data_IF_450284723557
#
_entry.id   IF_450284723557
#
_cell.length_a   1.000
_cell.length_b   1.000
_cell.length_c   1.000
_cell.angle_alpha   90.00
_cell.angle_beta   90.00
_cell.angle_gamma   90.00
#
_symmetry.space_group_name_H-M   'P 1'
#
loop_
_entity.id
_entity.type
_entity.pdbx_description
1 polymer ?
#
# COMPACT_ATOMS: atom_id res chain seq x y z
N UNK A 1 -12.87 7.68 -6.50
CA UNK A 1 -14.40 8.04 -7.40
C UNK A 1 -14.49 9.58 -6.82
N UNK A 2 -15.23 9.62 -6.28
CA UNK A 2 -15.33 11.11 -5.42
C UNK A 2 -14.35 12.11 -6.33
N UNK A 3 -13.24 12.09 -5.58
CA UNK A 3 -11.78 13.07 -6.04
C UNK A 3 -12.39 13.11 -7.68
N UNK A 4 -12.53 12.23 -8.43
CA UNK A 4 -12.36 12.24 -10.16
C UNK A 4 -13.99 12.86 -10.38
N UNK A 5 -14.69 12.53 -9.62
CA UNK A 5 -16.27 13.22 -9.93
C UNK A 5 -16.04 14.85 -9.94
N UNK A 6 -15.94 15.58 -8.30
CA UNK A 6 -15.10 16.68 -7.94
C UNK A 6 -14.67 17.20 -9.52
N UNK A 7 -13.26 16.69 -9.99
CA UNK A 7 -12.34 17.17 -10.91
C UNK A 7 -12.76 17.21 -11.83
N UNK A 8 -14.29 16.80 -12.08
CA UNK A 8 -14.75 16.90 -13.68
C UNK A 8 -16.52 17.72 -12.98
N UNK A 9 -16.63 17.93 -12.28
CA UNK A 9 -17.46 18.87 -11.72
C UNK A 9 -18.96 18.32 -11.78
N UNK A 10 -18.75 17.04 -11.48
CA UNK A 10 -19.94 16.29 -11.12
C UNK A 10 -20.20 16.13 -9.68
N UNK A 11 -21.08 17.18 -9.59
CA UNK A 11 -21.06 17.30 -8.18
C UNK A 11 -22.24 16.15 -7.42
N UNK A 12 -23.04 16.09 -8.29
CA UNK A 12 -24.20 14.94 -7.40
C UNK A 12 -23.53 13.34 -7.25
N UNK A 13 -22.42 13.10 -8.17
CA UNK A 13 -21.76 11.97 -8.25
C UNK A 13 -21.12 12.14 -7.06
N UNK A 14 -20.16 13.16 -7.15
CA UNK A 14 -19.43 13.60 -6.04
C UNK A 14 -20.07 13.02 -4.43
N UNK A 15 -20.93 14.12 -4.29
CA UNK A 15 -21.81 13.74 -2.63
C UNK A 15 -22.40 11.94 -2.56
N UNK A 16 -22.66 11.55 -3.62
CA UNK A 16 -22.82 9.99 -3.56
C UNK A 16 -21.64 9.57 -3.21
N UNK A 17 -20.67 9.43 -3.84
CA UNK A 17 -19.37 9.16 -3.45
C UNK A 17 -19.39 9.21 -1.94
N UNK A 18 -18.96 10.21 -1.50
CA UNK A 18 -18.86 10.72 -0.36
C UNK A 18 -19.31 9.76 0.79
N UNK A 19 -20.72 9.90 0.39
CA UNK A 19 -21.92 9.36 1.48
C UNK A 19 -21.60 7.89 1.79
N UNK A 20 -21.24 7.08 0.79
CA UNK A 20 -21.18 6.44 0.47
C UNK A 20 -19.77 5.60 0.96
N UNK A 21 -18.49 6.44 1.04
CA UNK A 21 -17.49 5.92 2.02
C UNK A 21 -17.64 6.17 3.32
N UNK A 22 -18.58 7.52 3.60
CA UNK A 22 -18.61 7.59 4.97
C UNK A 22 -19.10 6.12 5.71
N UNK A 23 -20.58 5.99 5.32
CA UNK A 23 -21.31 4.52 5.64
C UNK A 23 -20.62 3.53 5.61
N UNK A 24 -19.79 3.54 4.77
CA UNK A 24 -18.75 2.03 4.48
C UNK A 24 -17.83 2.47 5.47
N UNK A 25 -17.13 3.47 5.92
CA UNK A 25 -16.00 3.05 6.98
C UNK A 25 -16.84 3.05 7.79
N UNK A 26 -17.88 3.72 8.16
CA UNK A 26 -18.19 3.51 9.84
C UNK A 26 -18.52 2.31 10.27
N UNK A 27 -19.54 1.91 8.88
CA UNK A 27 -19.86 0.18 8.61
C UNK A 27 -18.59 -1.08 9.28
N UNK A 28 -17.32 -1.10 8.15
CA UNK A 28 -16.89 -2.05 7.85
C UNK A 28 -15.54 -1.66 9.54
N UNK A 29 -15.82 -0.43 10.20
CA UNK A 29 -14.60 -0.54 11.62
C UNK A 29 -15.49 -1.44 12.74
N UNK A 30 -16.79 -0.38 12.84
CA UNK A 30 -17.87 -1.11 13.69
C UNK A 30 -17.87 -2.42 13.70
N UNK A 31 -17.84 -3.24 12.51
CA UNK A 31 -18.80 -4.55 12.77
C UNK A 31 -17.45 -5.68 11.82
N UNK A 32 -15.82 -5.08 11.62
CA UNK A 32 -15.13 -6.06 10.96
C UNK A 32 -13.92 -5.90 11.86
N UNK A 33 -14.20 -5.26 12.82
CA UNK A 33 -12.48 -4.75 13.47
C UNK A 33 -12.87 -5.37 15.01
N UNK A 34 -12.21 -6.49 15.23
CA UNK A 34 -12.31 -7.39 16.11
C UNK A 34 -11.32 -7.13 17.49
N UNK A 35 -10.91 -5.55 17.57
CA UNK A 35 -9.89 -5.62 18.52
C UNK A 35 -8.97 -4.89 18.38
N UNK A 36 -8.15 -6.18 17.52
CA UNK A 36 -6.89 -6.58 16.69
C UNK A 36 -6.61 -6.23 15.28
N UNK A 37 -7.47 -7.10 14.62
CA UNK A 37 -7.45 -6.57 12.97
C UNK A 37 -8.91 -7.11 12.92
N UNK A 38 -9.08 -6.67 11.35
CA UNK A 38 -10.36 -6.62 11.04
C UNK A 38 -10.59 -8.62 10.27
N UNK A 39 -11.77 -8.80 10.49
CA UNK A 39 -12.24 -9.92 10.16
C UNK A 39 -13.09 -10.32 8.87
N UNK A 40 -12.83 -11.40 8.15
CA UNK A 40 -14.10 -11.72 6.75
C UNK A 40 -15.55 -12.37 7.96
N UNK A 41 -16.12 -11.42 7.45
CA UNK A 41 -17.70 -11.86 8.26
C UNK A 41 -18.50 -12.73 6.95
N UNK A 42 -18.17 -13.94 6.47
CA UNK A 42 -18.93 -14.66 5.74
C UNK A 42 -20.84 -14.28 6.06
N UNK A 43 -20.74 -14.23 4.75
CA UNK A 43 -22.53 -14.09 4.71
C UNK A 43 -23.18 -14.99 3.44
N UNK A 44 -23.52 -16.28 3.84
CA UNK A 44 -24.31 -17.00 2.91
C UNK A 44 -25.68 -16.24 2.20
N UNK A 45 -25.90 -16.48 1.08
CA UNK A 45 -26.88 -15.73 0.59
C UNK A 45 -28.47 -16.77 0.68
N UNK A 46 -29.26 -16.51 1.21
CA UNK A 46 -30.27 -17.02 1.17
C UNK A 46 -30.90 -18.09 0.61
N UNK A 47 -30.24 -18.08 -0.88
CA UNK A 47 -30.38 -19.32 -1.77
C UNK A 47 -30.41 -18.50 -3.28
N UNK A 48 -30.26 -19.53 -4.26
CA UNK A 48 -29.55 -18.89 -5.72
C UNK A 48 -30.49 -17.94 -6.42
N UNK A 49 -31.43 -17.64 -5.72
CA UNK A 49 -32.77 -16.58 -6.70
C UNK A 49 -32.25 -15.13 -5.93
N UNK A 50 -31.34 -14.97 -4.81
CA UNK A 50 -31.01 -14.36 -4.21
C UNK A 50 -29.54 -13.36 -4.42
N UNK A 51 -28.89 -14.24 -5.52
CA UNK A 51 -28.05 -13.96 -6.17
C UNK A 51 -28.34 -13.01 -7.31
N UNK A 52 -27.83 -11.40 -7.58
CA UNK A 52 -28.24 -10.76 -8.93
C UNK A 52 -27.23 -11.73 -10.58
N UNK A 53 -28.49 -12.03 -11.49
CA UNK A 53 -28.18 -12.49 -12.85
C UNK A 53 -26.95 -11.88 -13.30
N UNK A 54 -26.20 -12.56 -13.88
CA UNK A 54 -24.96 -12.48 -14.12
C UNK A 54 -23.93 -12.98 -12.85
N UNK A 55 -23.92 -12.65 -11.63
CA UNK A 55 -22.92 -12.67 -10.55
C UNK A 55 -22.66 -14.40 -10.32
N UNK A 56 -23.22 -14.99 -11.13
CA UNK A 56 -23.12 -16.72 -11.04
C UNK A 56 -22.16 -16.97 -11.88
N UNK A 57 -20.81 -16.80 -11.77
CA UNK A 57 -19.64 -18.02 -12.87
C UNK A 57 -19.67 -19.10 -13.18
N UNK A 58 -20.45 -20.21 -12.65
CA UNK A 58 -20.60 -21.56 -13.04
C UNK A 58 -19.95 -21.99 -12.10
N UNK A 59 -18.46 -21.36 -11.28
CA UNK A 59 -17.37 -22.06 -10.67
C UNK A 59 -17.71 -21.36 -9.00
N UNK A 60 -17.72 -22.05 -7.85
CA UNK A 60 -17.48 -21.31 -6.47
C UNK A 60 -17.98 -22.62 -5.58
N UNK A 61 -18.82 -22.09 -3.76
CA UNK A 61 -19.00 -23.33 -3.35
C UNK A 61 -20.32 -23.93 -4.15
N UNK A 62 -20.30 -25.61 -3.76
CA UNK A 62 -20.80 -26.51 -3.88
C UNK A 62 -22.48 -26.25 -3.33
N UNK A 63 -22.33 -25.79 -1.80
CA UNK A 63 -23.23 -25.67 -0.89
C UNK A 63 -23.25 -24.02 -1.11
N UNK A 64 -24.23 -23.24 -1.32
CA UNK A 64 -24.09 -22.03 -0.78
C UNK A 64 -24.46 -21.21 0.74
N UNK A 65 -24.82 -22.52 1.18
CA UNK A 65 -25.09 -21.79 2.82
C UNK A 65 -24.00 -22.23 3.45
N UNK A 66 -23.11 -22.85 3.22
CA UNK A 66 -21.68 -23.60 3.55
C UNK A 66 -20.66 -23.11 2.76
N UNK A 67 -20.76 -21.93 2.17
CA UNK A 67 -19.16 -21.55 1.39
C UNK A 67 -17.82 -21.73 1.83
N UNK A 68 -17.73 -22.47 0.93
CA UNK A 68 -16.40 -23.31 1.25
C UNK A 68 -15.04 -22.40 0.89
N UNK A 69 -13.58 -22.49 1.06
CA UNK A 69 -12.66 -21.33 0.92
C UNK A 69 -12.30 -20.23 1.16
N UNK A 70 -13.20 -19.91 2.27
CA UNK A 70 -13.44 -18.32 2.78
C UNK A 70 -12.33 -18.08 3.63
N UNK A 71 -12.05 -17.10 4.40
CA UNK A 71 -11.23 -16.50 5.83
C UNK A 71 -11.90 -16.90 6.78
N UNK A 72 -12.55 -16.24 7.07
CA UNK A 72 -13.22 -15.80 8.79
C UNK A 72 -12.57 -15.31 9.41
N UNK A 73 -12.45 -15.98 10.48
CA UNK A 73 -11.89 -14.88 11.63
C UNK A 73 -10.30 -15.04 10.94
N UNK A 74 -9.96 -15.20 10.33
CA UNK A 74 -8.20 -15.42 9.97
C UNK A 74 -7.42 -13.22 9.55
N UNK A 75 -6.46 -13.85 10.24
CA UNK A 75 -5.61 -12.69 10.23
C UNK A 75 -4.88 -12.62 8.98
N UNK A 76 -5.92 -12.26 7.64
CA UNK A 76 -5.47 -11.94 6.28
C UNK A 76 -3.85 -10.95 6.33
N UNK A 77 -3.08 -10.87 5.70
CA UNK A 77 -1.72 -10.11 5.30
C UNK A 77 -2.12 -8.88 4.67
N UNK A 78 -2.87 -8.84 3.92
CA UNK A 78 -3.57 -7.94 2.82
C UNK A 78 -5.24 -7.49 2.89
N UNK A 79 -5.60 -7.70 4.77
CA UNK A 79 -6.74 -7.21 4.91
C UNK A 79 -7.07 -5.75 4.43
N UNK A 80 -6.08 -4.74 4.74
CA UNK A 80 -5.71 -3.24 4.57
C UNK A 80 -5.38 -2.99 3.26
N UNK A 81 -5.71 -3.57 2.22
CA UNK A 81 -5.23 -3.62 1.03
C UNK A 81 -5.62 -2.17 -0.20
N UNK A 82 -6.84 -1.91 0.39
CA UNK A 82 -7.65 -0.55 0.26
C UNK A 82 -7.13 0.26 0.86
N UNK A 83 -6.68 0.71 2.40
CA UNK A 83 -6.37 1.60 2.79
C UNK A 83 -4.42 2.02 2.39
N UNK A 84 -3.71 0.96 2.16
CA UNK A 84 -2.81 0.73 1.22
C UNK A 84 -2.75 1.86 -0.12
N UNK A 85 -3.33 1.43 -0.97
CA UNK A 85 -4.08 2.00 -2.33
C UNK A 85 -4.58 3.20 -1.78
N UNK A 86 -5.21 3.78 -1.03
CA UNK A 86 -5.59 4.85 -0.67
C UNK A 86 -4.28 5.72 -0.35
N UNK A 87 -3.44 5.52 0.29
CA UNK A 87 -2.32 6.19 0.12
C UNK A 87 -1.77 6.60 -0.61
N UNK A 88 -1.47 6.11 -1.65
CA UNK A 88 -0.53 5.72 -3.15
C UNK A 88 -1.19 6.70 -3.64
N UNK A 89 -2.74 6.77 -3.42
CA UNK A 89 -3.82 8.01 -4.51
C UNK A 89 -3.88 9.30 -3.77
N UNK A 90 -3.34 9.14 -2.62
CA UNK A 90 -3.27 10.52 -1.36
C UNK A 90 -4.64 10.79 -1.76
N UNK A 91 -5.64 9.61 -0.98
CA UNK A 91 -6.99 9.87 -0.86
C UNK A 91 -7.53 9.78 0.73
N UNK A 92 -5.83 9.50 1.65
CA UNK A 92 -6.23 9.27 2.95
C UNK A 92 -6.56 8.47 4.07
N UNK A 93 -6.88 8.61 4.76
CA UNK A 93 -7.72 6.81 5.91
C UNK A 93 -8.64 7.01 5.51
N UNK A 94 -9.00 5.05 5.28
CA UNK A 94 -10.70 5.04 4.86
C UNK A 94 -10.99 4.24 6.37
N UNK A 95 -10.52 4.28 7.73
CA UNK A 95 -10.81 3.88 8.59
C UNK A 95 -10.14 4.40 9.44
N UNK A 96 -10.29 4.43 10.90
CA UNK A 96 -9.14 4.86 11.93
C UNK A 96 -7.74 4.56 11.92
N UNK A 97 -7.33 5.75 12.05
CA UNK A 97 -5.41 5.25 11.89
C UNK A 97 -4.81 4.54 13.06
N UNK A 98 -5.85 4.56 14.38
CA UNK A 98 -5.36 3.70 15.67
C UNK A 98 -5.40 1.81 14.80
N UNK A 99 -6.95 1.73 14.69
CA UNK A 99 -7.04 0.47 14.20
C UNK A 99 -6.38 -0.11 13.20
N UNK A 100 -5.96 0.99 11.83
CA UNK A 100 -5.02 0.54 10.72
C UNK A 100 -3.52 -0.01 11.55
N UNK A 101 -2.87 0.87 12.50
CA UNK A 101 -1.69 0.36 12.99
C UNK A 101 -2.12 -0.28 13.80
N UNK A 102 -3.08 -0.78 14.81
CA UNK A 102 -3.60 -2.02 14.98
C UNK A 102 -3.23 -3.45 14.54
N UNK A 103 -3.59 -3.38 13.15
CA UNK A 103 -3.89 -4.19 12.55
C UNK A 103 -2.59 -4.25 12.06
N UNK A 104 -1.87 -4.13 11.33
CA UNK A 104 -0.66 -3.54 11.18
C UNK A 104 0.37 -4.58 11.91
N UNK A 105 0.24 -3.90 12.88
CA UNK A 105 1.09 -5.01 14.06
C UNK A 105 0.47 -6.07 14.78
N UNK A 106 -0.69 -6.30 14.59
CA UNK A 106 -1.43 -7.97 14.69
C UNK A 106 -0.74 -8.56 13.08
N UNK A 107 -0.73 -8.25 11.96
CA UNK A 107 -0.28 -8.75 11.02
C UNK A 107 1.24 -9.07 11.66
N UNK A 108 1.93 -8.38 12.17
CA UNK A 108 3.56 -8.14 12.23
C UNK A 108 3.60 -9.74 13.38
N UNK A 109 2.57 -9.38 14.05
CA UNK A 109 2.65 -10.49 15.56
C UNK A 109 2.61 -12.18 15.25
N UNK A 110 1.43 -11.69 14.14
CA UNK A 110 0.97 -13.43 13.83
C UNK A 110 1.24 -14.00 12.89
N UNK A 111 1.69 -13.16 11.64
CA UNK A 111 1.91 -13.76 10.57
C UNK A 111 3.34 -13.72 9.94
N UNK A 112 4.25 -12.75 11.05
CA UNK A 112 5.74 -12.96 10.68
C UNK A 112 6.26 -14.12 11.32
N UNK A 113 6.67 -15.16 10.70
CA UNK A 113 7.64 -16.40 10.96
C UNK A 113 8.98 -16.02 10.97
N UNK A 114 9.86 -15.97 11.63
CA UNK A 114 11.32 -15.84 11.91
C UNK A 114 11.96 -16.84 11.18
N UNK A 115 11.44 -18.18 11.36
CA UNK A 115 11.87 -19.81 11.19
C UNK A 115 10.45 -20.07 10.63
N UNK A 116 10.39 -21.06 9.55
CA UNK A 116 9.88 -21.81 8.92
C UNK A 116 9.88 -23.42 8.61
N UNK A 117 10.85 -23.71 9.75
CA UNK A 117 11.08 -25.05 9.71
C UNK A 117 10.24 -26.43 10.00
N UNK A 118 9.51 -25.69 11.56
CA UNK A 118 8.18 -26.51 11.55
C UNK A 118 6.63 -25.73 11.08
N UNK A 119 6.69 -24.91 10.45
CA UNK A 119 5.55 -24.24 9.07
C UNK A 119 5.25 -25.08 8.50
N UNK A 120 4.50 -26.62 8.53
CA UNK A 120 3.40 -27.13 7.42
C UNK A 120 3.01 -26.44 6.58
N UNK A 121 3.54 -26.53 5.47
CA UNK A 121 2.62 -26.27 4.15
C UNK A 121 2.92 -27.21 3.19
N UNK A 122 1.25 -27.82 2.50
CA UNK A 122 1.19 -28.25 2.04
C UNK A 122 0.86 -28.15 0.62
N UNK A 123 1.25 -26.78 0.39
CA UNK A 123 0.54 -26.21 -1.09
C UNK A 123 1.50 -25.75 -2.07
N UNK A 124 2.05 -24.69 -2.41
CA UNK A 124 3.33 -24.37 -3.10
C UNK A 124 4.09 -23.42 -1.97
N UNK A 125 5.43 -23.70 -2.09
CA UNK A 125 6.32 -23.56 -1.47
C UNK A 125 7.16 -22.86 -1.70
N UNK A 126 7.42 -21.14 -1.27
CA UNK A 126 8.23 -20.02 -1.73
C UNK A 126 9.49 -19.89 -0.76
N UNK A 127 8.92 -20.46 0.29
CA UNK A 127 10.04 -20.27 1.33
C UNK A 127 10.02 -21.58 1.99
N UNK A 128 11.94 -21.86 2.59
CA UNK A 128 12.18 -22.88 2.87
C UNK A 128 12.98 -22.66 4.81
N UNK A 129 12.70 -24.09 5.66
CA UNK A 129 13.93 -24.12 6.44
C UNK A 129 13.60 -22.92 7.20
N UNK A 130 14.72 -22.43 7.54
CA UNK A 130 15.16 -20.96 8.55
C UNK A 130 15.00 -19.53 7.82
N UNK A 131 14.16 -19.48 7.12
CA UNK A 131 13.66 -18.53 6.06
C UNK A 131 12.76 -17.93 6.84
N UNK A 132 12.80 -16.40 7.37
CA UNK A 132 11.72 -15.43 7.81
C UNK A 132 10.80 -15.24 6.21
N UNK A 133 9.54 -14.98 7.01
CA UNK A 133 8.46 -14.50 5.94
C UNK A 133 7.41 -14.08 6.44
N UNK A 134 6.47 -12.95 5.62
CA UNK A 134 5.25 -12.88 6.63
C UNK A 134 4.24 -14.53 6.12
N UNK A 135 3.73 -14.70 6.49
CA UNK A 135 2.13 -15.40 6.26
C UNK A 135 1.48 -15.06 5.36
N UNK A 136 0.55 -15.77 4.38
CA UNK A 136 -0.68 -14.59 3.83
C UNK A 136 -1.83 -14.59 4.86
N UNK A 137 -2.26 -15.88 5.84
CA UNK A 137 -3.09 -15.73 6.62
C UNK A 137 -2.82 -16.65 7.87
N UNK A 138 -2.98 -16.27 9.42
CA UNK A 138 -3.10 -17.12 10.40
C UNK A 138 -4.52 -16.93 10.95
N UNK A 139 -4.51 -17.72 11.76
CA UNK A 139 -5.59 -17.83 12.74
C UNK A 139 -5.32 -18.05 14.30
N UNK A 140 -5.10 -16.87 15.01
CA UNK A 140 -4.31 -16.68 16.46
C UNK A 140 -5.48 -16.80 17.05
N UNK A 141 -6.92 -16.11 16.85
CA UNK A 141 -8.03 -16.76 18.03
C UNK A 141 -8.69 -17.93 17.31
N UNK A 142 -8.29 -19.17 16.99
CA UNK A 142 -8.77 -20.53 16.61
C UNK A 142 -10.00 -19.97 15.67
N UNK A 143 -11.02 -20.83 15.16
CA UNK A 143 -12.29 -20.62 14.26
C UNK A 143 -11.79 -20.54 12.57
N UNK A 144 -10.36 -21.28 12.52
CA UNK A 144 -10.18 -21.81 11.17
C UNK A 144 -11.24 -22.34 10.29
N UNK A 145 -11.93 -22.11 9.60
CA UNK A 145 -12.60 -22.73 8.62
C UNK A 145 -11.98 -23.95 8.34
N UNK A 146 -12.85 -25.24 8.38
CA UNK A 146 -12.83 -26.78 7.90
C UNK A 146 -11.88 -26.41 6.55
N UNK A 147 -12.36 -25.79 5.60
CA UNK A 147 -11.78 -25.70 4.49
C UNK A 147 -11.29 -24.07 4.21
N UNK A 148 -10.27 -23.58 4.52
CA UNK A 148 -9.88 -21.91 4.51
C UNK A 148 -9.75 -21.83 3.19
N UNK A 149 -9.54 -20.77 2.50
CA UNK A 149 -8.83 -20.12 1.32
C UNK A 149 -7.57 -20.79 1.15
N UNK A 150 -7.36 -21.45 -0.08
CA UNK A 150 -6.56 -22.35 -0.76
C UNK A 150 -5.05 -21.37 -0.73
N UNK A 151 -4.59 -20.53 -0.17
CA UNK A 151 -3.41 -19.79 -0.39
C UNK A 151 -3.15 -19.31 1.45
N UNK A 152 -3.73 -20.12 2.67
CA UNK A 152 -3.93 -18.81 3.90
C UNK A 152 -2.09 -19.35 4.10
N UNK A 153 -1.38 -20.35 4.05
CA UNK A 153 -0.58 -21.28 4.46
C UNK A 153 0.97 -20.76 3.69
N UNK A 154 0.56 -20.32 2.24
CA UNK A 154 1.94 -20.00 1.57
C UNK A 154 2.10 -18.30 2.31
N UNK A 155 3.68 -18.38 0.95
CA UNK A 155 4.00 -17.05 1.32
C UNK A 155 4.43 -16.14 -0.14
N UNK A 156 3.98 -15.25 -0.08
CA UNK A 156 4.17 -14.32 -1.46
C UNK A 156 4.70 -13.08 -1.18
N UNK A 157 5.74 -12.48 -2.11
CA UNK A 157 5.94 -11.51 -2.18
C UNK A 157 5.71 -10.50 -2.23
N UNK A 158 4.86 -10.15 -3.28
CA UNK A 158 4.11 -9.24 -3.91
C UNK A 158 2.92 -8.30 -2.57
N UNK A 159 2.45 -9.73 -2.01
CA UNK A 159 1.94 -9.28 -0.29
C UNK A 159 2.43 -8.82 0.17
N UNK A 160 3.63 -9.42 1.26
CA UNK A 160 4.70 -8.87 1.82
C UNK A 160 5.12 -7.63 1.76
N UNK A 161 5.35 -7.33 0.63
CA UNK A 161 5.92 -6.20 0.30
C UNK A 161 4.41 -4.97 0.06
N UNK A 162 3.50 -5.01 -0.13
CA UNK A 162 2.11 -4.25 0.22
C UNK A 162 1.90 -3.66 1.63
N UNK A 163 2.31 -5.12 2.46
CA UNK A 163 2.08 -5.20 3.54
C UNK A 163 3.09 -3.93 4.31
N UNK A 164 4.29 -3.93 4.07
CA UNK A 164 5.70 -3.56 4.21
C UNK A 164 5.61 -2.50 4.00
N UNK A 165 5.21 -1.85 2.53
CA UNK A 165 5.08 -0.29 1.94
C UNK A 165 3.72 0.02 2.71
N UNK A 166 2.84 -0.58 3.47
CA UNK A 166 1.47 0.06 4.09
C UNK A 166 2.69 0.43 5.75
N UNK A 167 3.08 -0.06 6.04
CA UNK A 167 3.71 -0.16 7.38
C UNK A 167 4.87 1.33 7.45
N UNK A 168 5.32 1.44 6.33
CA UNK A 168 5.98 2.68 5.85
C UNK A 168 5.06 4.07 6.31
N UNK A 169 4.17 3.87 5.72
CA UNK A 169 2.96 4.62 5.45
C UNK A 169 2.20 5.34 7.08
N UNK A 170 2.68 4.37 7.70
CA UNK A 170 2.36 4.11 9.34
C UNK A 170 3.03 4.71 10.21
N UNK A 171 4.37 4.93 9.91
CA UNK A 171 5.37 5.43 10.30
C UNK A 171 6.05 3.81 11.24
N UNK A 172 5.86 2.90 10.86
CA UNK A 172 6.52 1.53 11.28
C UNK A 172 7.57 1.03 10.67
N UNK A 173 8.51 1.57 10.39
CA UNK A 173 9.49 1.79 9.17
C UNK A 173 10.51 0.68 9.78
N UNK A 174 10.64 0.06 11.10
CA UNK A 174 11.65 -1.63 11.41
C UNK A 174 10.87 -2.47 10.99
N UNK A 175 9.46 -2.29 11.36
CA UNK A 175 8.64 -3.73 10.84
C UNK A 175 8.38 -3.95 9.47
N UNK A 176 8.67 -3.06 8.88
CA UNK A 176 8.40 -2.44 7.20
C UNK A 176 9.88 -3.03 6.39
N UNK A 177 10.95 -2.45 7.20
CA UNK A 177 12.32 -3.04 7.11
C UNK A 177 12.71 -4.49 7.14
N UNK A 178 12.15 -5.22 8.16
CA UNK A 178 12.55 -6.62 8.40
C UNK A 178 11.29 -7.84 7.56
N UNK A 179 9.92 -7.11 6.94
CA UNK A 179 9.44 -7.86 6.04
C UNK A 179 10.23 -7.31 4.71
N UNK A 180 10.85 -6.19 4.11
CA UNK A 180 11.49 -6.16 3.13
C UNK A 180 12.90 -7.22 3.04
N UNK A 181 13.80 -7.20 4.24
CA UNK A 181 14.90 -8.05 4.50
C UNK A 181 14.74 -9.32 4.50
N UNK A 182 13.30 -9.99 4.86
CA UNK A 182 13.59 -11.48 5.17
C UNK A 182 13.02 -11.83 3.39
N UNK A 183 12.48 -11.03 2.88
CA UNK A 183 12.07 -11.28 1.12
C UNK A 183 13.38 -11.38 1.04
N UNK A 184 14.21 -10.14 0.71
CA UNK A 184 15.49 -9.64 -0.02
C UNK A 184 16.96 -11.38 0.51
N UNK A 185 16.62 -11.80 1.54
CA UNK A 185 17.29 -12.83 2.44
C UNK A 185 16.76 -14.40 1.52
N UNK A 186 15.79 -14.46 1.27
CA UNK A 186 15.36 -15.46 0.43
C UNK A 186 15.78 -15.26 -1.21
N UNK A 187 15.74 -14.11 -1.61
CA UNK A 187 16.59 -13.88 -2.80
C UNK A 187 17.77 -13.39 -3.20
N UNK A 188 19.00 -13.85 -2.33
CA UNK A 188 20.33 -12.97 -2.26
C UNK A 188 21.72 -13.64 -3.11
N UNK A 189 21.03 -14.68 -4.01
CA UNK A 189 21.31 -15.02 -5.55
C UNK A 189 22.51 -15.91 -5.04
N UNK A 190 22.40 -16.80 -3.35
CA UNK A 190 22.79 -17.69 -3.14
C UNK A 190 21.73 -19.17 -3.19
N UNK A 191 20.94 -18.58 -2.58
CA UNK A 191 19.53 -19.14 -2.55
C UNK A 191 18.41 -19.50 -3.63
N UNK A 192 18.40 -18.15 -4.13
CA UNK A 192 17.04 -17.89 -5.43
C UNK A 192 17.87 -16.43 -5.70
N UNK A 193 17.30 -16.49 -7.60
CA UNK A 193 17.91 -15.28 -8.37
C UNK A 193 17.21 -14.21 -7.98
N UNK A 194 17.99 -12.71 -7.29
CA UNK A 194 17.75 -11.83 -6.80
C UNK A 194 16.63 -10.75 -8.05
N UNK A 195 16.41 -11.30 -8.98
CA UNK A 195 15.49 -10.74 -9.73
C UNK A 195 13.98 -11.63 -10.36
N UNK A 196 13.92 -12.49 -9.72
CA UNK A 196 12.71 -13.56 -9.46
C UNK A 196 12.12 -13.91 -8.27
N UNK A 197 11.52 -13.00 -7.51
CA UNK A 197 10.61 -13.38 -6.73
C UNK A 197 9.33 -13.82 -6.60
N UNK A 198 9.21 -15.55 -6.68
CA UNK A 198 8.82 -16.33 -7.00
C UNK A 198 7.70 -16.26 -6.14
N UNK A 199 5.94 -16.44 -6.98
CA UNK A 199 4.94 -16.47 -6.36
C UNK A 199 3.63 -17.55 -7.19
N UNK A 200 3.68 -17.01 -8.14
CA UNK A 200 2.68 -18.17 -9.07
C UNK A 200 2.97 -18.84 -10.20
N UNK A 201 4.65 -18.97 -9.38
CA UNK A 201 5.62 -19.26 -11.01
C UNK A 201 6.49 -18.43 -10.38
N UNK A 202 7.97 -18.55 -12.30
CA UNK A 202 8.73 -17.73 -11.86
C UNK A 202 8.71 -16.16 -12.85
N UNK A 203 9.22 -15.18 -12.72
CA UNK A 203 9.13 -13.95 -13.12
C UNK A 203 7.83 -13.08 -12.50
N UNK A 204 6.78 -13.16 -12.15
CA UNK A 204 5.57 -13.54 -11.08
C UNK A 204 5.70 -11.89 -10.67
N UNK A 205 5.09 -11.12 -11.70
CA UNK A 205 4.63 -9.31 -11.64
C UNK A 205 4.58 -9.26 -10.50
N UNK A 206 3.97 -9.60 -9.44
CA UNK A 206 3.14 -9.08 -7.93
C UNK A 206 4.35 -8.42 -6.99
N UNK A 207 5.74 -8.87 -7.19
CA UNK A 207 6.27 -8.74 -6.68
C UNK A 207 7.19 -7.23 -6.99
N UNK A 208 6.65 -6.52 -8.04
CA UNK A 208 6.70 -5.34 -8.90
C UNK A 208 6.21 -4.11 -7.64
N UNK A 209 5.17 -4.71 -6.49
CA UNK A 209 4.74 -3.98 -5.35
C UNK A 209 6.05 -3.45 -4.96
N UNK A 210 6.68 -3.95 -4.62
CA UNK A 210 8.23 -2.93 -3.99
C UNK A 210 8.76 -1.64 -4.11
N UNK A 211 7.76 -1.65 -5.60
CA UNK A 211 8.05 0.23 -6.10
C UNK A 211 7.36 1.05 -4.89
N UNK A 212 6.25 0.20 -4.36
CA UNK A 212 5.37 1.04 -3.65
C UNK A 212 6.19 1.40 -2.55
N UNK A 213 7.58 1.22 -1.85
CA UNK A 213 8.28 1.19 -1.13
C UNK A 213 8.51 2.88 -1.29
N UNK A 214 9.52 2.97 -2.57
CA UNK A 214 9.78 4.14 -3.13
C UNK A 214 8.82 5.17 -2.53
N UNK A 215 7.68 5.50 -2.80
CA UNK A 215 6.26 6.41 -2.70
C UNK A 215 6.40 6.28 -1.26
N UNK A 216 6.59 5.30 -0.36
CA UNK A 216 6.01 5.33 1.02
C UNK A 216 7.39 6.47 1.59
N UNK A 217 8.28 5.97 1.54
CA UNK A 217 10.09 6.58 2.10
C UNK A 217 10.41 7.94 1.11
N UNK A 218 9.88 8.12 0.18
CA UNK A 218 10.11 10.01 -0.53
C UNK A 218 8.84 10.72 -0.10
N UNK A 219 7.95 10.00 0.22
CA UNK A 219 6.58 11.28 0.12
C UNK A 219 6.32 11.29 -0.92
N UNK A 220 6.86 10.72 -2.09
CA UNK A 220 6.64 10.94 -3.08
C UNK A 220 5.36 11.28 -4.05
N UNK A 221 4.29 12.40 -4.50
CA UNK A 221 2.83 12.17 -5.02
C UNK A 221 2.90 14.02 -5.92
N UNK A 222 2.36 13.19 -7.18
CA UNK A 222 2.24 14.16 -8.15
C UNK A 222 0.59 14.28 -8.79
N UNK A 223 0.16 15.38 -8.78
CA UNK A 223 -1.14 15.71 -9.05
C UNK A 223 -1.38 16.14 -10.41
N UNK A 224 -1.80 15.46 -11.65
CA UNK A 224 -1.84 16.51 -12.78
C UNK A 224 -2.73 17.44 -12.68
N UNK A 225 -3.87 17.33 -11.67
CA UNK A 225 -4.88 18.40 -11.59
C UNK A 225 -4.30 19.79 -11.34
N UNK A 226 -3.67 20.10 -10.26
CA UNK A 226 -3.18 21.04 -9.46
C UNK A 226 -1.67 21.42 -10.29
N UNK A 227 -1.25 20.20 -10.38
CA UNK A 227 0.36 20.60 -11.50
C UNK A 227 0.93 21.05 -9.76
N UNK A 228 0.92 19.73 -8.77
CA UNK A 228 1.53 19.57 -7.55
C UNK A 228 2.14 18.15 -7.17
N UNK A 229 4.01 18.67 -6.93
CA UNK A 229 4.42 17.76 -6.52
C UNK A 229 4.92 17.49 -5.22
N UNK A 230 4.99 16.78 -4.48
CA UNK A 230 5.66 16.42 -2.88
C UNK A 230 6.53 15.51 -2.93
N UNK A 231 7.22 15.57 -1.67
CA UNK A 231 8.01 14.64 -1.31
C UNK A 231 8.28 15.03 -0.02
N UNK A 232 8.89 13.93 0.81
CA UNK A 232 9.00 14.33 2.51
C UNK A 232 10.38 14.92 2.78
N UNK A 233 9.98 15.50 4.05
CA UNK A 233 11.45 16.35 4.38
C UNK A 233 12.47 15.26 4.77
N UNK A 234 14.16 16.19 4.04
CA UNK A 234 14.94 14.91 4.88
C UNK A 234 16.20 15.75 5.80
N UNK A 235 16.97 15.24 6.36
CA UNK A 235 17.90 15.92 7.55
C UNK A 235 19.10 16.09 6.85
N UNK A 236 19.99 15.30 5.63
CA UNK A 236 20.79 15.35 5.17
C UNK A 236 20.75 15.40 3.41
N UNK A 237 21.74 15.58 3.04
CA UNK A 237 21.62 15.28 1.22
C UNK A 237 21.25 14.13 0.47
N UNK A 238 20.11 14.45 0.09
CA UNK A 238 19.40 13.06 -0.64
C UNK A 238 19.02 13.71 -2.32
N UNK A 239 19.12 12.37 -2.55
CA UNK A 239 18.72 12.22 -4.02
C UNK A 239 17.81 11.21 -4.41
N UNK A 240 16.47 11.19 -4.76
CA UNK A 240 15.48 10.60 -4.81
C UNK A 240 15.16 10.35 -6.23
N UNK A 241 14.19 8.75 -7.18
CA UNK A 241 13.78 8.81 -7.98
C UNK A 241 12.37 9.48 -7.89
N UNK A 242 11.83 9.76 -9.44
CA UNK A 242 10.27 9.96 -9.08
C UNK A 242 9.76 9.64 -10.60
N UNK A 243 8.28 9.13 -10.81
CA UNK A 243 8.00 9.00 -12.14
C UNK A 243 6.66 9.53 -11.85
N UNK A 244 5.70 10.11 -12.67
CA UNK A 244 3.94 9.90 -12.75
C UNK A 244 3.78 9.64 -13.79
N UNK A 245 4.43 8.39 -14.49
CA UNK A 245 3.59 8.11 -15.64
C UNK A 245 4.36 8.61 -17.41
N UNK A 246 3.97 9.66 -17.24
CA UNK A 246 4.27 10.35 -18.29
C UNK A 246 5.79 11.19 -18.77
N UNK A 247 6.45 11.39 -17.57
CA UNK A 247 7.60 11.92 -17.26
C UNK A 247 8.43 11.15 -15.86
N UNK A 248 9.57 11.55 -15.56
CA UNK A 248 10.65 10.77 -14.76
C UNK A 248 11.85 11.43 -14.90
N UNK A 249 12.18 11.43 -13.11
CA UNK A 249 13.81 12.17 -13.17
C UNK A 249 14.32 12.10 -11.61
N UNK A 250 14.62 12.68 -11.04
CA UNK A 250 15.30 13.12 -9.60
C UNK A 250 14.69 14.61 -8.94
N UNK A 251 14.92 14.10 -7.63
CA UNK A 251 14.53 15.19 -6.31
C UNK A 251 15.29 15.25 -5.84
N UNK A 252 16.29 16.04 -5.65
CA UNK A 252 17.57 16.20 -4.80
C UNK A 252 17.17 17.42 -3.63
N UNK A 253 17.71 16.84 -2.46
CA UNK A 253 17.19 17.67 -1.61
C UNK A 253 18.68 18.21 -0.39
N UNK A 254 18.87 19.40 -0.85
CA UNK A 254 20.25 19.99 0.42
C UNK A 254 19.56 20.58 1.87
N UNK A 255 19.26 20.50 2.40
CA UNK A 255 19.00 20.98 3.80
C UNK A 255 20.06 21.77 4.57
N UNK A 256 19.87 23.21 5.04
CA UNK A 256 20.16 24.37 5.38
C UNK A 256 19.66 24.32 6.62
N UNK A 257 20.33 25.54 7.56
CA UNK A 257 19.56 25.82 8.40
C UNK A 257 18.30 26.27 8.56
N UNK A 258 17.98 27.13 7.69
CA UNK A 258 16.45 27.95 7.55
C UNK A 258 15.82 27.54 7.04
N UNK A 259 16.10 26.79 5.70
CA UNK A 259 15.56 26.27 4.40
C UNK A 259 16.68 25.10 3.83
N UNK A 260 15.73 24.37 2.97
CA UNK A 260 16.09 23.45 2.14
C UNK A 260 16.03 24.03 0.76
N UNK A 261 17.61 23.87 -0.09
CA UNK A 261 17.69 23.57 -1.45
C UNK A 261 16.80 22.65 -1.83
N UNK A 262 15.64 22.59 -2.76
CA UNK A 262 15.16 21.37 -3.69
C UNK A 262 15.67 21.49 -5.60
N UNK A 263 16.16 20.93 -5.67
CA UNK A 263 16.78 20.31 -6.84
C UNK A 263 15.71 19.16 -7.68
N UNK A 264 15.11 19.75 -8.27
CA UNK A 264 14.07 18.62 -9.28
C UNK A 264 14.62 19.52 -11.15
N UNK A 265 15.29 17.64 -10.95
CA UNK A 265 15.77 17.13 -12.89
C UNK A 265 14.54 15.91 -13.20
N UNK A 266 14.26 17.01 -14.59
CA UNK A 266 13.52 16.04 -15.33
C UNK A 266 14.46 14.84 -16.05
N UNK A 267 14.50 14.01 -16.61
CA UNK A 267 15.69 13.06 -17.12
C UNK A 267 14.93 12.32 -18.68
N UNK A 268 13.36 12.35 -18.35
CA UNK A 268 12.36 11.99 -19.74
C UNK A 268 11.26 12.99 -19.47
N UNK A 269 10.09 13.10 -20.72
CA UNK A 269 8.97 13.73 -21.35
C UNK A 269 9.25 15.13 -20.45
N UNK A 270 8.44 15.80 -19.91
CA UNK A 270 7.52 16.95 -19.25
C UNK A 270 6.97 17.05 -18.62
N UNK A 271 6.99 18.03 -17.03
CA UNK A 271 6.30 18.24 -16.17
C UNK A 271 6.05 19.60 -16.00
N UNK A 272 4.47 19.71 -15.74
CA UNK A 272 4.03 20.82 -15.29
C UNK A 272 3.88 20.62 -13.38
N UNK A 273 4.56 22.18 -12.98
CA UNK A 273 4.84 22.41 -11.68
C UNK A 273 4.33 23.73 -11.46
N UNK A 274 3.21 23.86 -10.68
CA UNK A 274 2.31 25.25 -9.74
C UNK A 274 2.64 24.63 -8.44
N UNK A 275 3.06 24.11 -8.12
CA UNK A 275 3.18 23.96 -5.98
C UNK A 275 4.38 22.44 -6.08
N UNK A 276 5.55 22.86 -5.41
CA UNK A 276 6.64 22.03 -4.87
C UNK A 276 6.31 21.71 -2.96
N UNK A 277 5.79 20.70 -2.85
CA UNK A 277 5.21 20.44 -1.50
C UNK A 277 7.01 19.87 -0.73
N UNK A 278 7.46 20.19 0.39
CA UNK A 278 7.69 19.46 1.14
C UNK A 278 7.51 19.13 2.77
N UNK A 279 7.04 18.32 2.67
CA UNK A 279 5.86 17.37 3.66
C UNK A 279 6.61 17.69 5.02
N UNK A 280 6.43 18.19 5.84
CA UNK A 280 7.39 18.26 7.35
C UNK A 280 8.24 19.90 6.98
N UNK A 281 7.90 20.38 6.26
CA UNK A 281 8.73 22.01 5.64
C UNK A 281 7.94 22.55 5.75
N UNK A 282 7.16 22.85 4.07
CA UNK A 282 6.89 23.92 3.60
C UNK A 282 6.26 24.11 2.11
N UNK A 283 5.99 25.06 1.79
CA UNK A 283 5.59 24.85 -0.07
C UNK A 283 6.18 26.07 -1.03
N UNK A 284 6.57 25.85 -2.09
CA UNK A 284 7.15 26.56 -3.11
C UNK A 284 6.05 27.05 -4.17
N UNK A 285 5.26 27.91 -4.17
CA UNK A 285 4.45 28.44 -5.51
C UNK A 285 5.33 28.89 -6.89
N UNK A 286 4.80 28.35 -8.04
CA UNK A 286 5.46 29.11 -9.25
C UNK A 286 4.11 29.50 -9.87
N UNK A 287 4.23 31.09 -10.02
CA UNK A 287 3.29 32.02 -10.88
C UNK A 287 3.97 32.90 -11.72
N UNK A 288 3.68 32.17 -13.07
CA UNK A 288 3.16 31.41 -13.94
C UNK A 288 3.51 29.74 -13.82
N UNK A 289 2.89 28.63 -13.48
CA UNK A 289 3.01 27.08 -13.82
C UNK A 289 4.25 27.08 -14.49
N UNK A 290 5.38 26.24 -13.72
CA UNK A 290 6.80 26.16 -15.16
C UNK A 290 6.08 24.78 -15.75
N UNK A 291 6.74 24.73 -16.97
CA UNK A 291 7.16 23.85 -17.66
C UNK A 291 8.53 23.36 -17.74
N UNK A 292 8.89 22.32 -17.43
CA UNK A 292 10.16 21.54 -16.89
C UNK A 292 10.26 20.23 -17.79
N UNK A 293 11.11 20.61 -18.62
CA UNK A 293 11.79 19.56 -20.33
C UNK A 293 12.72 18.60 -19.77
N UNK A 294 12.75 17.57 -20.66
CA UNK A 294 13.90 16.66 -20.67
C UNK A 294 15.23 17.16 -20.44
N UNK A 295 16.54 16.67 -19.68
CA UNK A 295 17.29 17.25 -19.40
C UNK A 295 17.45 19.08 -18.51
N UNK A 296 16.33 19.14 -18.26
CA UNK A 296 16.10 20.60 -17.43
C UNK A 296 16.26 20.19 -15.69
N UNK A 297 17.13 21.11 -14.98
CA UNK A 297 16.90 21.45 -13.67
C UNK A 297 16.03 22.75 -12.92
N UNK A 298 15.26 22.71 -12.51
CA UNK A 298 15.01 23.77 -11.55
C UNK A 298 15.31 23.77 -10.03
N UNK A 299 15.56 24.44 -9.66
CA UNK A 299 16.28 24.77 -8.11
C UNK A 299 15.25 25.29 -7.36
N UNK A 300 14.57 25.36 -6.06
CA UNK A 300 14.14 26.06 -4.96
C UNK A 300 14.88 25.98 -3.93
N UNK A 301 13.89 27.52 -3.03
CA UNK A 301 14.25 27.17 -1.68
C UNK A 301 13.65 27.12 -0.82
N UNK A 302 13.12 26.04 0.14
CA UNK A 302 11.76 25.43 0.75
C UNK A 302 11.98 26.17 2.02
N UNK A 303 11.24 26.91 2.90
CA UNK A 303 11.47 27.45 4.21
C UNK A 303 10.80 26.82 4.86
N UNK A 304 10.95 26.62 6.02
CA UNK A 304 10.38 26.42 7.36
C UNK A 304 9.04 27.31 7.18
N UNK A 305 7.76 26.17 7.16
CA UNK A 305 6.48 26.92 7.57
C UNK A 305 6.64 27.76 8.82
N UNK A 306 6.43 29.01 8.99
CA UNK A 306 5.87 29.60 10.31
C UNK A 306 5.05 28.88 10.92
N UNK A 307 5.80 28.32 12.47
CA UNK A 307 4.95 27.65 13.41
C UNK A 307 3.61 28.59 13.40
N UNK A 308 1.97 28.95 13.12
CA UNK A 308 1.29 29.28 13.60
C UNK A 308 0.99 28.84 14.65
N UNK A 309 2.03 29.55 15.87
CA UNK A 309 1.14 29.17 17.76
C UNK A 309 -0.43 28.82 17.94
#
# INVERSE_FOLDING_TARGET
AEEMAQAMGDRQFANRCQELFVHGSEWLDEHLFNGEYFEHKIQPPQGATAIASGLRAGMGATNIAEPELQLGAGCLLDQLVGQYMAHICGLGYLVPLDHIRQTLSSIMRYNFQPDLSWHFNHLRTFALNDEAALLMCTYPRGQRPRRPFPYFNEVMSGFEYTAAAHMFYEGMIEEGLQCIAAIRARYDGRKRNPFDEAECGHHYARAMASWSAVLALTGFHYSGVNASMQFVTTNHFSRVFWSNGYAWGTCQQKPGPNATEVKITVLYGKVRLQRLVIKGLGSVECDPVREIEADESVAFLVKRAEEIE
#
